data_IF_993524286661
#
_entry.id   IF_993524286661
#
_cell.length_a   1.000
_cell.length_b   1.000
_cell.length_c   1.000
_cell.angle_alpha   90.00
_cell.angle_beta   90.00
_cell.angle_gamma   90.00
#
_symmetry.space_group_name_H-M   'P 1'
#
loop_
_entity.id
_entity.type
_entity.pdbx_description
1 polymer ?
#
# COMPACT_ATOMS: atom_id res chain seq x y z
N UNK A 1 -7.76 13.41 27.88
CA UNK A 1 -6.97 12.67 26.75
C UNK A 1 -6.07 13.47 26.65
N UNK A 2 -4.97 13.27 27.73
CA UNK A 2 -3.61 14.36 28.32
C UNK A 2 -2.67 14.50 27.07
N UNK A 3 -2.41 13.29 25.92
CA UNK A 3 -1.83 13.23 24.72
C UNK A 3 -2.24 13.54 23.65
N UNK A 4 -3.31 14.04 23.37
CA UNK A 4 -3.69 15.21 22.32
C UNK A 4 -3.19 16.48 22.74
N UNK A 5 -2.93 17.36 23.85
CA UNK A 5 -2.55 18.61 24.40
C UNK A 5 -0.69 18.18 24.20
N UNK A 6 -0.51 16.91 24.60
CA UNK A 6 1.49 16.50 24.77
C UNK A 6 1.86 16.40 22.95
N UNK A 7 1.04 16.05 22.45
CA UNK A 7 1.35 15.83 20.80
C UNK A 7 1.46 17.06 20.17
N UNK A 8 -0.17 17.91 20.17
CA UNK A 8 -0.44 19.47 19.78
C UNK A 8 0.94 20.45 20.53
N UNK A 9 1.74 20.16 21.63
CA UNK A 9 2.42 20.71 22.02
C UNK A 9 4.22 20.27 21.17
N UNK A 10 4.30 19.44 21.27
CA UNK A 10 5.05 18.65 20.29
C UNK A 10 5.40 19.48 18.96
N UNK A 11 4.15 19.12 18.45
CA UNK A 11 3.54 19.84 16.71
C UNK A 11 3.82 21.31 17.06
N UNK A 12 4.26 21.86 18.10
CA UNK A 12 4.31 23.57 18.07
C UNK A 12 3.15 23.95 18.04
N UNK A 13 1.95 23.52 17.62
CA UNK A 13 0.58 24.35 16.72
C UNK A 13 -0.43 24.66 18.37
N UNK A 14 -0.85 25.79 18.82
CA UNK A 14 -1.90 26.53 19.72
C UNK A 14 -3.20 25.12 19.50
N UNK A 15 -4.12 25.52 20.76
CA UNK A 15 -5.08 24.90 20.41
C UNK A 15 -6.15 25.59 19.33
N UNK A 16 -5.82 26.78 18.70
CA UNK A 16 -6.64 27.49 18.29
C UNK A 16 -6.56 26.89 16.52
N UNK A 17 -4.96 27.05 16.45
CA UNK A 17 -4.55 26.30 14.69
C UNK A 17 -4.98 24.75 14.85
N UNK A 18 -4.95 23.52 16.03
CA UNK A 18 -5.18 22.57 16.09
C UNK A 18 -7.42 22.56 15.48
N UNK A 19 -7.89 23.51 16.04
CA UNK A 19 -9.18 23.30 15.73
C UNK A 19 -9.40 24.10 14.49
N UNK A 20 -8.76 25.21 13.56
CA UNK A 20 -9.06 25.67 12.20
C UNK A 20 -8.59 24.21 11.62
N UNK A 21 -7.64 23.60 11.79
CA UNK A 21 -7.39 22.47 11.43
C UNK A 21 -8.55 21.40 11.05
N UNK A 22 -9.12 20.77 12.25
CA UNK A 22 -9.76 19.82 12.70
C UNK A 22 -11.35 20.67 12.12
N UNK A 23 -11.86 21.91 11.92
CA UNK A 23 -13.10 22.37 11.16
C UNK A 23 -14.01 22.51 12.26
N UNK A 24 -13.62 22.56 13.77
CA UNK A 24 -14.21 22.77 15.13
C UNK A 24 -13.83 23.67 15.74
N UNK A 25 -14.41 24.14 16.91
CA UNK A 25 -14.21 25.25 17.67
C UNK A 25 -12.93 24.90 18.68
N UNK A 26 -12.10 25.96 19.23
CA UNK A 26 -11.31 25.73 19.88
C UNK A 26 -11.65 25.18 21.75
N UNK A 27 -12.86 25.56 21.98
CA UNK A 27 -13.50 25.07 22.81
C UNK A 27 -13.22 23.38 22.81
N UNK A 28 -14.16 22.91 21.97
CA UNK A 28 -13.89 21.22 21.59
C UNK A 28 -12.97 21.14 21.80
N UNK A 29 -10.99 21.06 21.16
CA UNK A 29 -10.05 20.83 21.60
C UNK A 29 -9.71 20.93 22.63
N UNK A 30 -10.35 22.29 23.31
CA UNK A 30 -10.03 22.19 25.35
C UNK A 30 -10.72 21.27 26.27
N UNK A 31 -12.75 20.59 25.53
CA UNK A 31 -12.78 20.00 26.29
C UNK A 31 -12.21 18.21 26.06
N UNK A 32 -11.47 17.83 24.67
CA UNK A 32 -11.09 16.62 24.16
C UNK A 32 -9.05 16.55 25.02
N UNK A 33 -8.62 17.77 25.39
CA UNK A 33 -7.35 17.96 25.85
C UNK A 33 -7.77 17.68 27.54
N UNK A 34 -9.04 17.98 28.04
CA UNK A 34 -9.12 18.05 29.50
C UNK A 34 -9.68 16.73 29.87
N UNK A 35 -10.14 15.94 28.69
CA UNK A 35 -10.79 14.67 28.72
C UNK A 35 -12.48 15.35 28.92
N UNK A 36 -12.99 16.30 29.15
CA UNK A 36 -14.32 16.39 29.32
C UNK A 36 -15.08 15.59 28.36
N UNK A 37 -14.59 15.53 27.28
CA UNK A 37 -15.24 15.02 25.60
C UNK A 37 -14.30 14.05 25.32
N UNK A 38 -15.45 12.90 24.89
CA UNK A 38 -14.02 11.73 24.01
C UNK A 38 -14.53 12.30 22.68
N UNK A 39 -13.84 12.23 21.32
CA UNK A 39 -13.39 12.56 19.74
C UNK A 39 -14.15 11.13 19.27
N UNK A 40 -15.16 10.85 18.77
CA UNK A 40 -15.13 9.60 18.33
C UNK A 40 -13.91 8.95 16.96
N UNK A 41 -14.22 8.06 16.79
CA UNK A 41 -13.15 7.20 16.03
C UNK A 41 -12.52 8.10 14.63
N UNK A 42 -13.77 8.66 14.00
CA UNK A 42 -13.11 9.56 12.66
C UNK A 42 -12.26 11.11 13.38
N UNK A 43 -12.61 11.61 14.32
CA UNK A 43 -11.94 13.15 14.65
C UNK A 43 -11.28 12.11 15.73
N UNK A 44 -10.55 11.05 16.15
CA UNK A 44 -9.21 10.72 16.45
C UNK A 44 -8.26 10.02 15.10
N UNK A 45 -8.57 9.64 14.37
CA UNK A 45 -8.08 9.89 12.63
C UNK A 45 -7.58 10.86 12.31
N UNK A 46 -8.26 12.14 12.32
CA UNK A 46 -7.96 13.43 11.77
C UNK A 46 -7.26 14.01 12.74
N UNK A 47 -7.34 14.24 14.26
CA UNK A 47 -6.25 14.10 15.20
C UNK A 47 -5.14 13.73 15.07
N UNK A 48 -5.20 12.52 15.41
CA UNK A 48 -3.95 11.87 14.85
C UNK A 48 -2.71 12.21 13.35
N UNK A 49 -3.45 12.03 12.50
CA UNK A 49 -3.02 12.79 11.17
C UNK A 49 -2.83 13.71 11.23
N UNK A 50 -3.32 15.14 11.79
CA UNK A 50 -2.61 16.52 12.18
C UNK A 50 -1.72 16.43 13.24
N UNK A 51 -1.44 15.55 14.31
CA UNK A 51 -0.72 15.58 14.65
C UNK A 51 0.39 14.89 14.75
N UNK A 52 0.36 13.99 14.07
CA UNK A 52 1.40 12.96 13.42
C UNK A 52 2.08 12.18 14.62
N UNK A 53 0.98 11.62 14.96
CA UNK A 53 1.20 10.46 16.40
C UNK A 53 -0.02 9.34 16.08
N UNK A 54 0.24 7.97 15.83
CA UNK A 54 -0.48 7.03 16.03
C UNK A 54 -1.73 7.23 16.83
N UNK A 55 -2.96 6.56 16.76
CA UNK A 55 -4.29 7.03 17.59
C UNK A 55 -4.20 5.85 18.82
N UNK A 56 -3.16 5.14 18.96
CA UNK A 56 -2.67 4.41 20.13
C UNK A 56 -2.34 5.07 21.50
N UNK A 57 -1.52 6.17 20.27
CA UNK A 57 -0.83 6.90 21.40
C UNK A 57 -2.13 7.77 21.72
N UNK A 58 -2.89 8.62 21.02
CA UNK A 58 -3.96 9.40 21.56
C UNK A 58 -4.53 8.53 22.75
N UNK A 59 -5.29 7.18 22.63
CA UNK A 59 -5.74 6.52 23.13
C UNK A 59 -5.18 5.77 24.57
N UNK A 60 -3.75 6.24 24.49
CA UNK A 60 -2.99 5.77 25.77
C UNK A 60 -2.41 4.48 25.75
N UNK A 61 -2.76 3.55 24.53
CA UNK A 61 -2.72 2.40 24.11
C UNK A 61 -1.25 2.46 24.03
N UNK A 62 -0.17 3.36 23.79
CA UNK A 62 1.66 3.43 23.50
C UNK A 62 1.75 4.56 24.11
N UNK A 63 2.88 4.68 24.80
CA UNK A 63 3.85 6.06 25.49
C UNK A 63 4.54 6.11 24.37
N UNK A 64 4.54 5.43 23.18
CA UNK A 64 5.56 5.78 22.17
C UNK A 64 4.75 6.90 20.89
N UNK A 65 5.55 7.96 20.91
CA UNK A 65 4.44 8.94 20.11
C UNK A 65 4.85 9.04 18.30
N UNK A 66 5.93 8.18 18.35
CA UNK A 66 6.61 7.96 16.95
C UNK A 66 5.97 6.49 16.26
N UNK A 67 5.36 5.26 17.54
CA UNK A 67 4.81 4.13 16.99
C UNK A 67 5.89 3.45 16.85
N UNK A 68 7.12 3.65 16.78
CA UNK A 68 7.83 2.29 16.68
C UNK A 68 7.84 1.18 17.53
N UNK A 69 7.19 0.94 18.39
CA UNK A 69 6.53 -0.55 19.31
C UNK A 69 5.78 -0.83 18.62
N UNK A 70 4.78 -0.37 17.62
CA UNK A 70 3.66 -0.30 17.38
C UNK A 70 4.28 -1.17 15.46
N UNK A 71 5.26 -0.24 15.02
CA UNK A 71 5.85 -1.25 13.77
C UNK A 71 6.84 -2.56 13.96
N UNK A 72 7.40 -2.04 15.17
CA UNK A 72 8.25 -3.32 15.50
C UNK A 72 7.00 -4.79 15.61
N UNK A 73 6.36 -4.53 16.43
CA UNK A 73 5.14 -5.28 16.79
C UNK A 73 4.38 -6.29 15.87
N UNK A 74 3.75 -5.23 14.59
CA UNK A 74 3.11 -5.48 13.51
C UNK A 74 4.01 -5.89 12.44
N UNK A 75 5.38 -5.57 12.03
CA UNK A 75 6.15 -6.15 11.57
C UNK A 75 7.26 -6.94 11.86
N UNK A 76 7.41 -7.71 12.90
CA UNK A 76 8.26 -8.45 13.41
C UNK A 76 9.62 -7.76 13.05
N UNK A 77 10.04 -7.06 12.74
CA UNK A 77 12.11 -6.23 12.47
C UNK A 77 11.86 -5.20 13.75
N UNK A 78 13.16 -5.42 14.32
CA UNK A 78 13.12 -4.52 15.32
C UNK A 78 13.31 -2.75 14.87
N UNK A 79 13.55 -2.07 15.96
CA UNK A 79 13.60 -0.69 16.22
C UNK A 79 14.69 -0.34 15.65
N UNK A 80 15.31 -0.89 15.28
CA UNK A 80 17.13 -0.65 15.58
C UNK A 80 17.36 -1.23 13.87
N UNK A 81 16.94 -2.35 13.59
CA UNK A 81 16.42 -2.91 11.68
C UNK A 81 15.94 -1.64 10.86
N UNK A 82 14.49 -1.32 11.57
CA UNK A 82 14.30 -0.38 10.50
C UNK A 82 14.71 0.72 10.71
N UNK A 83 15.00 1.63 12.03
CA UNK A 83 16.23 2.79 11.85
C UNK A 83 17.73 2.80 11.04
N UNK A 84 18.44 1.51 11.06
CA UNK A 84 19.62 1.23 9.84
C UNK A 84 19.02 1.36 8.54
N UNK A 85 17.97 0.62 8.36
CA UNK A 85 17.69 0.73 6.67
C UNK A 85 16.93 1.62 7.04
N UNK A 86 16.26 3.13 7.33
CA UNK A 86 16.18 4.30 7.02
C UNK A 86 17.45 5.01 6.73
N UNK A 87 18.47 5.00 7.74
CA UNK A 87 19.62 5.89 7.77
C UNK A 87 20.21 5.48 6.08
N UNK A 88 20.20 3.91 5.65
CA UNK A 88 20.96 3.41 4.37
C UNK A 88 20.03 4.48 3.18
N UNK A 89 18.70 3.68 2.96
CA UNK A 89 18.18 4.55 1.98
C UNK A 89 17.94 6.25 2.17
N UNK A 90 18.49 6.94 3.34
CA UNK A 90 19.04 8.67 3.39
C UNK A 90 20.17 8.78 2.50
N UNK A 91 20.90 7.94 3.42
CA UNK A 91 22.35 7.94 2.67
C UNK A 91 22.75 7.44 1.09
N UNK A 92 21.90 6.55 0.70
CA UNK A 92 21.74 6.24 -0.54
C UNK A 92 21.13 7.61 -1.73
N UNK A 93 20.18 8.52 -0.84
CA UNK A 93 19.48 9.75 -1.38
C UNK A 93 18.36 8.70 -1.87
N UNK A 94 17.72 7.55 -1.75
CA UNK A 94 16.64 6.83 -2.50
C UNK A 94 15.39 7.06 -1.55
N UNK A 95 15.18 7.99 -0.88
CA UNK A 95 14.04 8.56 0.03
C UNK A 95 12.82 8.87 -1.37
N UNK A 96 11.36 8.42 -1.61
CA UNK A 96 10.75 8.20 -1.97
C UNK A 96 9.78 9.37 -1.28
N UNK A 97 9.28 10.47 -2.51
CA UNK A 97 8.35 11.33 -1.75
C UNK A 97 8.79 11.84 -0.35
N UNK A 98 8.11 12.04 0.57
CA UNK A 98 8.59 13.70 1.99
C UNK A 98 9.40 12.68 3.09
N UNK A 99 10.82 13.14 2.57
CA UNK A 99 11.99 12.94 3.16
C UNK A 99 11.50 13.33 4.87
N UNK A 100 11.14 14.38 5.23
CA UNK A 100 10.66 14.87 6.39
C UNK A 100 9.82 14.17 7.36
N UNK A 101 8.77 13.43 6.17
CA UNK A 101 7.69 12.33 6.93
C UNK A 101 8.15 11.49 7.60
N UNK A 102 8.49 11.29 8.69
CA UNK A 102 9.39 10.06 9.64
C UNK A 102 8.29 8.69 9.46
N UNK A 103 6.66 8.50 8.86
CA UNK A 103 5.72 7.77 8.75
C UNK A 103 6.55 7.22 7.16
N UNK A 104 6.58 7.86 6.28
CA UNK A 104 6.72 7.38 5.26
C UNK A 104 7.86 6.97 4.83
N UNK A 105 9.48 7.81 6.22
CA UNK A 105 10.59 6.97 5.94
C UNK A 105 10.58 5.14 6.63
N UNK A 106 9.47 5.25 7.56
CA UNK A 106 9.18 3.83 8.32
C UNK A 106 8.72 3.01 7.49
N UNK A 107 7.89 3.61 6.07
CA UNK A 107 6.83 2.67 5.60
C UNK A 107 8.22 1.98 4.41
N UNK A 108 8.57 2.93 3.88
CA UNK A 108 9.42 2.32 3.12
C UNK A 108 10.81 1.26 3.42
N UNK A 109 11.00 1.70 4.48
CA UNK A 109 12.57 1.05 5.30
C UNK A 109 11.74 -0.55 5.74
N UNK A 110 10.73 -0.60 6.31
CA UNK A 110 9.54 -1.81 6.32
C UNK A 110 9.71 -2.56 5.05
N UNK A 111 9.35 -1.71 4.03
CA UNK A 111 9.36 -2.38 2.43
C UNK A 111 10.38 -2.70 2.19
N UNK A 112 11.63 -1.78 2.11
CA UNK A 112 12.62 -2.58 2.05
C UNK A 112 13.44 -4.20 2.81
N UNK A 113 13.07 -4.01 4.02
CA UNK A 113 13.50 -5.06 4.88
C UNK A 113 12.44 -6.51 3.82
N UNK A 114 11.15 -6.47 3.70
CA UNK A 114 10.52 -7.40 3.24
C UNK A 114 10.79 -7.28 2.00
N UNK A 115 11.62 -6.97 1.53
CA UNK A 115 12.03 -7.11 -0.02
C UNK A 115 10.93 -6.51 -0.88
N UNK A 116 9.89 -5.96 -1.03
CA UNK A 116 8.86 -5.55 -1.64
C UNK A 116 8.69 -3.96 -1.83
N UNK A 117 9.82 -3.24 -1.15
CA UNK A 117 10.60 -1.97 -1.34
C UNK A 117 11.14 -1.55 -2.73
N UNK A 118 12.30 -0.46 -2.41
CA UNK A 118 12.40 0.32 -3.32
C UNK A 118 14.21 -0.73 -3.00
N UNK A 119 14.30 -1.88 -3.41
CA UNK A 119 15.26 -2.81 -3.69
C UNK A 119 15.35 -3.30 -5.26
N UNK A 120 16.22 -3.75 -5.58
CA UNK A 120 16.28 -4.29 -6.85
C UNK A 120 15.20 -5.62 -7.37
N UNK A 121 15.35 -6.48 -6.36
CA UNK A 121 14.01 -7.10 -6.19
C UNK A 121 12.82 -6.83 -6.06
N UNK A 122 12.31 -5.92 -5.25
CA UNK A 122 11.11 -5.39 -4.98
C UNK A 122 10.93 -4.46 -6.04
N UNK A 123 11.24 -3.86 -6.72
CA UNK A 123 11.08 -3.09 -8.04
C UNK A 123 11.01 -4.09 -9.22
N UNK A 124 11.75 -5.13 -9.59
CA UNK A 124 11.73 -6.27 -10.58
C UNK A 124 10.58 -6.84 -9.86
N UNK A 125 10.22 -7.16 -8.64
CA UNK A 125 8.71 -7.85 -8.54
C UNK A 125 7.51 -7.08 -8.77
N UNK A 126 7.70 -5.22 -8.75
CA UNK A 126 6.51 -4.69 -8.83
C UNK A 126 6.45 -4.45 -10.72
N UNK A 127 7.32 -5.00 -11.41
CA UNK A 127 7.25 -4.24 -12.65
C UNK A 127 6.36 -5.79 -13.08
N UNK A 128 6.83 -7.03 -12.71
CA UNK A 128 6.32 -8.10 -12.99
C UNK A 128 4.53 -8.30 -12.72
N UNK A 129 4.65 -7.68 -11.52
CA UNK A 129 2.79 -7.55 -11.18
C UNK A 129 2.58 -6.41 -12.10
N UNK A 130 2.94 -5.15 -12.43
CA UNK A 130 1.99 -4.20 -13.45
C UNK A 130 2.05 -4.82 -14.46
N UNK A 131 2.71 -5.81 -14.62
CA UNK A 131 2.67 -6.76 -16.12
C UNK A 131 1.32 -7.78 -16.59
N UNK A 132 0.73 -8.14 -15.14
CA UNK A 132 -0.70 -9.03 -14.84
C UNK A 132 -1.41 -7.66 -15.09
N UNK A 133 -1.65 -6.53 -14.41
CA UNK A 133 -2.45 -5.82 -14.55
C UNK A 133 -2.78 -5.20 -16.26
N UNK A 134 -1.44 -4.72 -17.03
CA UNK A 134 -1.68 -4.93 -18.44
C UNK A 134 -2.41 -6.41 -19.32
N UNK A 135 -2.07 -7.66 -19.02
CA UNK A 135 -2.69 -8.25 -19.33
C UNK A 135 -4.27 -8.55 -18.81
N UNK A 136 -4.77 -8.36 -17.79
CA UNK A 136 -6.05 -7.94 -17.55
C UNK A 136 -6.54 -6.92 -18.31
N UNK A 137 -6.01 -5.89 -18.62
CA UNK A 137 -6.85 -4.96 -19.33
C UNK A 137 -6.36 -5.03 -20.63
N UNK A 138 -5.69 -5.88 -21.30
CA UNK A 138 -5.79 -6.68 -22.69
C UNK A 138 -7.11 -7.34 -22.63
N UNK A 139 -7.13 -8.52 -21.44
CA UNK A 139 -8.34 -9.79 -21.57
C UNK A 139 -9.32 -8.69 -21.76
N UNK A 140 -9.81 -7.53 -20.81
CA UNK A 140 -11.00 -7.18 -20.28
C UNK A 140 -11.10 -6.35 -21.84
N UNK A 141 -10.05 -5.88 -22.76
CA UNK A 141 -10.58 -5.47 -24.09
C UNK A 141 -10.78 -5.92 -25.03
N UNK A 142 -10.41 -6.82 -25.21
CA UNK A 142 -10.45 -8.04 -26.29
C UNK A 142 -11.58 -9.20 -26.22
N UNK A 143 -12.01 -9.79 -24.68
CA UNK A 143 -12.60 -10.91 -24.13
C UNK A 143 -14.11 -10.23 -25.05
N UNK A 144 -15.17 -10.97 -25.64
CA UNK A 144 -16.45 -10.88 -25.77
C UNK A 144 -17.26 -11.57 -24.57
N UNK A 145 -17.71 -11.18 -23.90
CA UNK A 145 -18.72 -11.77 -22.66
C UNK A 145 -19.80 -12.37 -23.68
N UNK A 146 -19.94 -12.50 -24.52
CA UNK A 146 -21.01 -13.67 -25.38
C UNK A 146 -20.42 -14.96 -25.45
N UNK A 147 -19.44 -14.95 -25.59
CA UNK A 147 -18.61 -15.98 -25.83
C UNK A 147 -17.90 -16.70 -24.46
N UNK A 148 -17.21 -15.78 -23.63
CA UNK A 148 -16.91 -15.90 -22.15
C UNK A 148 -17.80 -16.64 -21.02
N UNK A 149 -19.09 -16.12 -21.65
CA UNK A 149 -20.48 -16.83 -21.03
C UNK A 149 -20.77 -18.06 -20.91
N UNK A 150 -20.70 -18.51 -22.09
CA UNK A 150 -20.98 -20.07 -22.75
C UNK A 150 -19.43 -20.91 -21.57
N UNK A 151 -18.48 -20.19 -21.20
CA UNK A 151 -17.74 -21.37 -20.36
C UNK A 151 -18.04 -22.06 -19.55
N UNK A 152 -17.59 -23.11 -18.85
CA UNK A 152 -18.06 -23.75 -17.59
C UNK A 152 -17.65 -23.21 -16.57
N UNK A 153 -18.98 -22.77 -15.35
CA UNK A 153 -18.62 -21.95 -14.15
C UNK A 153 -17.56 -23.08 -13.15
N UNK A 154 -16.82 -23.10 -12.71
CA UNK A 154 -16.11 -23.31 -11.53
C UNK A 154 -16.78 -23.14 -10.14
N UNK A 155 -17.38 -24.65 -9.61
CA UNK A 155 -18.57 -24.34 -8.62
C UNK A 155 -19.55 -23.70 -9.14
N UNK A 156 -20.11 -23.45 -7.67
CA UNK A 156 -21.53 -23.09 -7.85
C UNK A 156 -21.51 -21.28 -8.29
N UNK A 157 -20.45 -20.54 -7.92
CA UNK A 157 -20.34 -19.07 -8.27
C UNK A 157 -20.37 -18.60 -9.65
N UNK A 158 -21.21 -18.05 -9.62
CA UNK A 158 -21.47 -16.90 -10.79
C UNK A 158 -19.79 -15.92 -10.85
N UNK A 159 -19.02 -16.19 -11.81
CA UNK A 159 -17.56 -15.28 -11.56
C UNK A 159 -16.32 -16.12 -12.48
N UNK A 160 -16.66 -17.34 -11.77
CA UNK A 160 -15.25 -18.18 -12.19
C UNK A 160 -15.34 -19.15 -13.15
N UNK A 161 -14.88 -18.16 -14.46
CA UNK A 161 -15.45 -19.32 -15.64
C UNK A 161 -13.96 -20.47 -15.87
N UNK A 162 -13.85 -21.96 -16.32
CA UNK A 162 -13.17 -22.68 -16.38
C UNK A 162 -13.02 -22.14 -17.80
N UNK A 163 -11.69 -22.41 -17.97
CA UNK A 163 -11.15 -22.18 -19.26
C UNK A 163 -10.70 -23.56 -19.72
N UNK A 164 -10.85 -23.55 -20.60
CA UNK A 164 -10.62 -25.28 -21.10
C UNK A 164 -9.63 -25.49 -21.86
N UNK A 165 -8.50 -26.86 -22.06
CA UNK A 165 -6.82 -26.24 -22.49
C UNK A 165 -7.42 -26.74 -23.68
N UNK A 166 -9.09 -26.78 -24.78
CA UNK A 166 -8.79 -27.13 -26.07
C UNK A 166 -9.26 -25.74 -26.81
N UNK A 167 -9.56 -24.67 -25.79
CA UNK A 167 -10.35 -23.50 -26.49
C UNK A 167 -8.91 -22.61 -27.01
N UNK A 168 -8.79 -22.12 -27.56
CA UNK A 168 -7.37 -21.11 -27.79
C UNK A 168 -8.13 -19.53 -27.26
N UNK A 169 -7.17 -18.56 -26.38
CA UNK A 169 -7.78 -17.39 -26.21
C UNK A 169 -8.31 -16.74 -27.14
N UNK A 170 -7.88 -16.52 -28.19
CA UNK A 170 -8.51 -16.02 -29.52
C UNK A 170 -9.56 -16.32 -30.22
N UNK A 171 -10.10 -17.40 -30.02
CA UNK A 171 -11.18 -17.72 -29.98
C UNK A 171 -12.46 -17.32 -29.21
N UNK A 172 -11.96 -16.35 -27.87
CA UNK A 172 -13.25 -15.84 -27.01
C UNK A 172 -12.73 -14.40 -26.95
N UNK A 173 -12.50 -13.63 -28.63
CA UNK A 173 -12.41 -12.14 -28.25
C UNK A 173 -13.68 -11.51 -29.54
N UNK A 174 -13.46 -10.63 -29.48
CA UNK A 174 -14.87 -10.10 -29.97
C UNK A 174 -14.07 -10.32 -31.78
N UNK A 175 -15.30 -10.76 -32.51
CA UNK A 175 -15.19 -10.88 -33.89
C UNK A 175 -14.21 -10.19 -34.70
N UNK A 176 -14.74 -8.67 -35.02
CA UNK A 176 -13.66 -7.67 -35.46
C UNK A 176 -12.68 -7.44 -34.82
N UNK A 177 -12.19 -8.01 -33.97
CA UNK A 177 -10.27 -7.81 -33.35
C UNK A 177 -9.49 -9.35 -33.78
N UNK A 178 -8.36 -8.85 -33.83
CA UNK A 178 -7.58 -10.18 -34.53
C UNK A 178 -7.06 -11.03 -33.40
N UNK A 179 -7.31 -11.90 -33.40
CA UNK A 179 -6.79 -13.33 -32.58
C UNK A 179 -5.18 -13.49 -32.88
N UNK A 180 -4.52 -13.17 -33.86
CA UNK A 180 -3.45 -13.13 -33.90
C UNK A 180 -2.33 -12.18 -33.20
N UNK A 181 -2.90 -10.99 -33.23
CA UNK A 181 -2.63 -9.64 -32.44
C UNK A 181 -2.44 -9.84 -30.76
N UNK A 182 -3.69 -10.31 -30.37
CA UNK A 182 -4.02 -10.60 -29.05
C UNK A 182 -3.24 -11.75 -28.67
N UNK A 183 -2.94 -13.09 -28.90
CA UNK A 183 -2.21 -13.68 -28.49
C UNK A 183 -0.65 -13.75 -28.46
N UNK A 184 -0.05 -12.82 -29.61
CA UNK A 184 1.20 -12.00 -29.52
C UNK A 184 1.48 -11.45 -28.71
N UNK A 185 0.48 -10.12 -28.49
CA UNK A 185 0.26 -9.39 -27.15
C UNK A 185 0.61 -9.94 -25.86
N UNK A 186 0.14 -11.33 -25.84
CA UNK A 186 -0.29 -12.03 -24.77
C UNK A 186 0.83 -12.96 -24.37
N UNK A 187 1.35 -13.49 -24.87
CA UNK A 187 2.93 -14.30 -25.27
C UNK A 187 3.71 -13.31 -25.00
N UNK A 188 4.15 -11.96 -25.20
CA UNK A 188 5.01 -10.84 -24.86
C UNK A 188 5.07 -10.86 -23.64
N UNK A 189 4.00 -10.23 -22.98
CA UNK A 189 3.45 -10.18 -21.70
C UNK A 189 3.99 -11.01 -20.98
N UNK A 190 3.52 -11.93 -21.14
CA UNK A 190 3.78 -13.12 -20.49
C UNK A 190 5.44 -13.63 -20.22
N UNK A 191 5.93 -13.57 -21.36
CA UNK A 191 7.27 -13.93 -21.70
C UNK A 191 8.80 -12.56 -20.57
N UNK A 192 7.84 -11.40 -20.97
CA UNK A 192 8.27 -10.46 -20.01
C UNK A 192 8.07 -10.60 -18.69
N UNK A 193 7.48 -11.25 -17.86
CA UNK A 193 6.79 -11.26 -16.48
C UNK A 193 7.75 -12.70 -16.37
N UNK A 194 7.86 -13.61 -16.54
CA UNK A 194 8.64 -14.76 -16.56
C UNK A 194 10.24 -14.56 -16.74
N UNK A 195 10.54 -13.76 -17.62
CA UNK A 195 12.03 -13.39 -17.33
C UNK A 195 12.40 -12.48 -16.53
N UNK A 196 11.93 -11.32 -16.13
CA UNK A 196 11.58 -10.06 -14.90
C UNK A 196 11.70 -11.50 -13.20
N UNK A 197 10.94 -12.51 -13.57
CA UNK A 197 10.97 -12.90 -12.23
C UNK A 197 11.56 -14.63 -12.47
N UNK A 198 12.97 -14.42 -13.35
CA UNK A 198 13.91 -14.98 -13.18
C UNK A 198 14.85 -14.23 -12.32
N UNK A 199 15.18 -12.95 -13.10
CA UNK A 199 16.11 -11.77 -13.06
C UNK A 199 16.02 -11.93 -10.98
N UNK A 200 14.95 -11.16 -10.97
CA UNK A 200 14.06 -11.34 -9.24
C UNK A 200 14.33 -12.52 -8.18
N UNK A 201 14.91 -13.37 -9.22
CA UNK A 201 14.78 -15.15 -8.20
C UNK A 201 16.16 -15.46 -8.01
N UNK A 202 16.82 -15.02 -9.14
CA UNK A 202 18.76 -14.46 -9.14
C UNK A 202 19.29 -14.18 -7.86
N UNK A 203 18.58 -12.90 -7.74
CA UNK A 203 19.02 -11.85 -6.55
C UNK A 203 18.83 -12.47 -5.32
N UNK A 204 18.23 -13.57 -4.97
CA UNK A 204 17.90 -14.29 -3.84
C UNK A 204 18.95 -15.38 -3.15
N UNK A 205 19.93 -15.36 -4.52
CA UNK A 205 21.11 -16.73 -3.97
C UNK A 205 22.45 -16.12 -3.68
N UNK A 206 22.43 -15.00 -3.33
CA UNK A 206 23.69 -14.32 -3.03
C UNK A 206 23.84 -13.57 -1.56
#
# INVERSE_FOLDING_TARGET
MKRIKIARQRKGISQKELAEKLNITQQAVSYYEKGSRIPDENMLLEISQILTVPVEYLTEETNDPDGWDIWEKNTGYSIEEIQSEIKRIKYANHVVGDESDLQNLIKQAVANLAGIGNTDRGIIDKIARDIISLQNELNKKYADPRKTAKLPSLGKQEGMKIYPATIKSGELIFDDLSAEAYEKAIDVLIKARRDLRKISNDLRLN
#
